data_IF_623425416433
#
_entry.id   IF_623425416433
#
_cell.length_a   1.000
_cell.length_b   1.000
_cell.length_c   1.000
_cell.angle_alpha   90.00
_cell.angle_beta   90.00
_cell.angle_gamma   90.00
#
_symmetry.space_group_name_H-M   'P 1'
#
loop_
_entity.id
_entity.type
_entity.pdbx_description
1 polymer ?
#
# COMPACT_ATOMS: atom_id res chain seq x y z
N UNK A 1 11.81 -0.31 10.65
CA UNK A 1 10.01 0.23 10.49
C UNK A 1 10.07 1.23 11.13
N UNK A 2 9.79 2.69 10.40
CA UNK A 2 9.56 3.83 11.36
C UNK A 2 8.26 3.77 11.97
N UNK A 3 7.85 5.04 12.31
CA UNK A 3 6.63 5.38 12.46
C UNK A 3 5.84 5.08 11.75
N UNK A 4 5.97 5.83 10.89
CA UNK A 4 5.05 6.21 9.29
C UNK A 4 4.67 4.85 8.48
N UNK A 5 5.66 4.49 8.79
CA UNK A 5 5.21 2.95 7.75
C UNK A 5 4.14 1.95 8.44
N UNK A 6 4.62 2.06 10.11
CA UNK A 6 3.64 1.39 11.09
C UNK A 6 2.60 1.73 10.92
N UNK A 7 2.23 3.55 10.73
CA UNK A 7 0.97 4.15 10.61
C UNK A 7 0.11 3.84 8.95
N UNK A 8 1.09 3.80 8.27
CA UNK A 8 0.68 3.17 6.80
C UNK A 8 0.18 1.99 7.02
N UNK A 9 0.55 1.05 7.50
CA UNK A 9 0.19 -0.99 7.63
C UNK A 9 -1.00 -0.69 8.03
N UNK A 10 -1.41 -0.77 9.29
CA UNK A 10 -1.78 -0.36 10.39
C UNK A 10 -3.77 0.48 9.76
N UNK A 11 -3.19 1.67 9.25
CA UNK A 11 -4.33 2.26 7.99
C UNK A 11 -4.59 1.59 6.79
N UNK A 12 -3.80 0.29 6.30
CA UNK A 12 -4.21 -0.06 5.44
C UNK A 12 -4.87 -1.17 5.91
N UNK A 13 -5.05 -2.05 6.96
CA UNK A 13 -5.56 -3.02 7.68
C UNK A 13 -7.17 -2.43 7.76
N UNK A 14 -7.53 -0.65 7.68
CA UNK A 14 -8.81 -0.46 7.86
C UNK A 14 -9.80 -0.71 6.50
N UNK A 15 -10.56 -0.98 6.76
CA UNK A 15 -12.16 -1.20 5.35
C UNK A 15 -12.49 0.25 5.01
N UNK A 16 -12.22 0.37 3.74
CA UNK A 16 -12.85 1.46 3.54
C UNK A 16 -13.63 1.31 1.68
N UNK A 17 -14.90 1.71 1.80
CA UNK A 17 -16.31 0.99 0.60
C UNK A 17 -15.54 1.73 -0.35
N UNK A 18 -15.04 3.07 -0.43
CA UNK A 18 -15.00 3.62 -1.90
C UNK A 18 -13.01 4.26 -1.65
N UNK A 19 -12.82 4.22 -2.89
CA UNK A 19 -11.53 4.62 -3.63
C UNK A 19 -11.46 6.05 -3.33
N UNK A 20 -12.36 6.97 -3.22
CA UNK A 20 -12.80 8.50 -3.07
C UNK A 20 -12.30 8.54 -1.51
N UNK A 21 -13.30 7.52 -0.67
CA UNK A 21 -13.27 7.94 0.89
C UNK A 21 -12.05 7.56 1.30
N UNK A 22 -10.68 6.23 0.61
CA UNK A 22 -9.66 6.34 1.51
C UNK A 22 -8.18 7.73 1.02
N UNK A 23 -8.90 8.03 -0.47
CA UNK A 23 -7.88 9.36 -0.73
C UNK A 23 -8.08 10.37 0.14
N UNK A 24 -9.80 10.22 0.66
CA UNK A 24 -9.76 11.69 1.52
C UNK A 24 -9.24 11.42 2.95
N UNK A 25 -9.08 10.38 3.18
CA UNK A 25 -8.60 10.21 4.59
C UNK A 25 -7.18 9.61 4.85
N UNK A 26 -6.21 9.38 3.45
CA UNK A 26 -5.35 9.66 3.30
C UNK A 26 -4.55 11.23 3.65
N UNK A 27 -5.06 12.18 2.57
CA UNK A 27 -5.00 13.55 3.25
C UNK A 27 -5.24 13.73 4.04
N UNK A 28 -6.33 13.43 5.19
CA UNK A 28 -6.59 13.57 6.38
C UNK A 28 -5.84 13.42 7.15
N UNK A 29 -5.58 11.88 7.16
CA UNK A 29 -4.89 11.13 8.39
C UNK A 29 -3.40 11.55 8.53
N UNK A 30 -2.94 12.09 7.09
CA UNK A 30 -1.06 12.14 6.76
C UNK A 30 -0.60 13.23 6.18
N UNK A 31 -1.42 14.28 6.11
CA UNK A 31 -1.29 15.52 5.63
C UNK A 31 -0.48 15.06 4.66
N UNK A 32 -0.87 14.39 3.47
CA UNK A 32 0.26 14.27 1.85
C UNK A 32 -0.83 13.60 0.94
N UNK A 33 -0.51 14.21 -0.27
CA UNK A 33 -1.05 13.64 -1.30
C UNK A 33 -1.16 11.93 -1.66
N UNK A 34 -2.01 11.69 -1.99
CA UNK A 34 -2.53 9.91 -2.05
C UNK A 34 -1.28 9.61 -3.26
N UNK A 35 -0.73 10.18 -3.95
CA UNK A 35 0.54 9.77 -4.75
C UNK A 35 1.70 9.82 -3.61
N UNK A 36 2.21 10.31 -3.10
CA UNK A 36 3.12 9.91 -2.18
C UNK A 36 2.56 9.18 -1.15
N UNK A 37 1.69 8.99 -0.31
CA UNK A 37 1.38 7.96 0.34
C UNK A 37 1.54 6.46 -0.14
N UNK A 38 1.16 6.61 -1.75
CA UNK A 38 1.39 4.94 -2.48
C UNK A 38 2.97 5.21 -3.21
N UNK A 39 3.65 5.62 -2.89
CA UNK A 39 4.68 6.02 -3.16
C UNK A 39 5.49 5.28 -1.47
N UNK A 40 5.53 5.67 -0.63
CA UNK A 40 5.66 5.20 0.89
C UNK A 40 4.92 3.63 1.10
N UNK A 41 3.73 3.53 0.59
CA UNK A 41 3.10 2.25 1.07
C UNK A 41 4.23 1.18 0.37
N UNK A 42 4.86 1.51 -0.94
CA UNK A 42 5.11 0.45 -2.17
C UNK A 42 6.57 0.15 -1.63
N UNK A 43 7.24 1.59 -0.68
CA UNK A 43 8.68 1.42 -0.46
C UNK A 43 8.31 0.50 0.82
N UNK A 44 7.74 0.74 1.91
CA UNK A 44 7.32 -0.11 3.12
C UNK A 44 6.89 -1.67 2.57
N UNK A 45 6.58 -1.97 1.81
CA UNK A 45 5.94 -3.65 1.39
C UNK A 45 6.92 -4.21 0.99
N UNK A 46 8.51 -3.58 1.19
CA UNK A 46 9.45 -4.51 0.16
C UNK A 46 10.77 -4.41 1.72
N UNK A 47 10.39 -3.52 2.72
CA UNK A 47 11.35 -3.77 3.78
C UNK A 47 10.84 -5.06 4.81
N UNK A 48 11.90 -5.62 5.19
CA UNK A 48 11.72 -6.86 5.85
C UNK A 48 11.03 -6.85 7.48
N UNK A 49 11.43 -5.41 7.71
CA UNK A 49 10.80 -5.02 9.26
C UNK A 49 9.11 -4.77 9.17
N UNK A 50 8.75 -4.53 8.10
CA UNK A 50 7.37 -4.16 7.55
C UNK A 50 7.04 -5.42 7.39
N UNK A 51 7.39 -6.21 6.93
CA UNK A 51 6.78 -7.96 6.83
C UNK A 51 6.40 -8.36 8.08
N UNK A 52 7.54 -8.53 9.02
CA UNK A 52 7.58 -8.57 10.38
C UNK A 52 6.44 -8.48 11.25
N UNK A 53 6.18 -7.03 10.58
CA UNK A 53 4.67 -6.68 12.08
C UNK A 53 3.47 -7.03 11.23
N UNK A 54 3.02 -7.08 10.08
CA UNK A 54 2.03 -7.56 9.64
C UNK A 54 2.12 -8.41 8.49
N UNK A 55 2.55 -9.82 8.79
CA UNK A 55 2.97 -10.69 7.31
C UNK A 55 1.56 -11.19 6.76
N UNK A 56 0.61 -11.33 7.22
CA UNK A 56 -0.58 -11.86 6.29
C UNK A 56 -1.02 -9.97 5.11
N UNK A 57 -0.98 -8.99 5.81
CA UNK A 57 -1.39 -8.17 5.34
C UNK A 57 -0.31 -7.44 4.51
N UNK A 58 0.63 -7.74 4.60
CA UNK A 58 1.94 -7.10 3.82
C UNK A 58 1.91 -8.02 2.32
N UNK A 59 1.75 -9.34 2.72
CA UNK A 59 1.84 -10.51 1.48
C UNK A 59 0.56 -10.52 0.45
N UNK A 60 -0.78 -10.21 1.37
CA UNK A 60 -1.60 -9.79 0.84
C UNK A 60 -1.68 -8.62 -0.53
N UNK A 61 -1.11 -7.12 -0.19
CA UNK A 61 -0.80 -6.39 -0.39
C UNK A 61 0.14 -6.11 -1.84
N UNK A 62 1.24 -7.17 -1.13
CA UNK A 62 2.66 -7.60 -2.17
C UNK A 62 2.05 -8.49 -3.37
N UNK A 63 1.03 -8.90 -3.42
CA UNK A 63 0.32 -10.28 -4.26
C UNK A 63 -0.47 -9.65 -5.41
N UNK A 64 -1.59 -8.45 -4.58
CA UNK A 64 -2.05 -7.18 -5.28
C UNK A 64 -0.99 -6.59 -6.12
N UNK A 65 -0.15 -5.92 -6.10
CA UNK A 65 1.01 -5.21 -6.75
C UNK A 65 1.55 -5.97 -8.12
N UNK A 66 1.68 -7.23 -7.87
CA UNK A 66 2.93 -8.07 -8.44
C UNK A 66 1.52 -8.61 -9.64
N UNK A 67 -0.37 -8.71 -9.38
CA UNK A 67 -0.73 -9.35 -10.46
C UNK A 67 -1.27 -8.23 -11.18
N UNK A 68 -0.95 -6.55 -10.99
CA UNK A 68 -1.10 -5.18 -11.57
C UNK A 68 -0.05 -5.33 -12.39
N UNK A 69 1.22 -5.78 -12.13
CA UNK A 69 2.51 -5.74 -12.85
C UNK A 69 2.34 -6.78 -14.02
N UNK A 70 1.86 -7.57 -13.70
CA UNK A 70 2.28 -9.11 -14.56
C UNK A 70 0.47 -8.34 -15.67
N UNK A 71 -0.24 -7.83 -15.38
CA UNK A 71 -1.42 -7.62 -16.35
C UNK A 71 -1.13 -6.51 -16.90
N UNK A 72 -0.14 -5.84 -16.41
CA UNK A 72 0.37 -4.30 -17.44
C UNK A 72 1.67 -5.42 -18.59
N UNK A 73 2.58 -6.34 -18.21
CA UNK A 73 3.58 -6.67 -18.65
C UNK A 73 2.58 -8.18 -20.27
N UNK A 74 1.70 -8.31 -19.65
CA UNK A 74 0.93 -9.05 -20.74
C UNK A 74 0.40 -8.60 -21.93
N UNK A 75 0.08 -7.18 -21.18
CA UNK A 75 -0.59 -6.48 -22.42
C UNK A 75 0.58 -5.96 -23.75
N UNK A 76 1.71 -5.74 -23.31
CA UNK A 76 2.98 -5.30 -23.51
C UNK A 76 3.50 -6.24 -24.78
N UNK A 77 3.30 -7.54 -24.35
CA UNK A 77 3.80 -8.71 -25.31
C UNK A 77 2.53 -9.14 -26.00
N UNK A 78 1.62 -8.58 -26.53
CA UNK A 78 0.63 -8.94 -27.55
C UNK A 78 0.50 -7.70 -28.47
#
# INVERSE_FOLDING_TARGET
MNATQKMIIDFEARHFTHRGDKEAAIAETFDMTPTRYYALLADALDEQSVLAYSPVLVNRLRRIRDRRVQARALRRAG
#
